data_IF_212886364803
#
_entry.id   IF_212886364803
#
_cell.length_a   1.000
_cell.length_b   1.000
_cell.length_c   1.000
_cell.angle_alpha   90.00
_cell.angle_beta   90.00
_cell.angle_gamma   90.00
#
_symmetry.space_group_name_H-M   'P 1'
#
loop_
_entity.id
_entity.type
_entity.pdbx_description
1 polymer ?
#
# COMPACT_ATOMS: atom_id res chain seq x y z
N UNK A 1 7.87 34.32 65.23
CA UNK A 1 6.61 34.95 65.04
C UNK A 1 7.45 35.91 63.86
N UNK A 2 6.97 35.31 62.77
CA UNK A 2 7.10 36.30 61.32
C UNK A 2 6.84 37.37 61.14
N UNK A 3 7.73 38.28 60.01
CA UNK A 3 6.95 39.34 60.10
C UNK A 3 5.25 39.72 59.06
N UNK A 4 5.05 41.10 58.94
CA UNK A 4 4.62 41.85 58.17
C UNK A 4 4.81 41.87 56.96
N UNK A 5 4.19 41.65 56.05
CA UNK A 5 4.47 42.91 54.90
C UNK A 5 2.65 42.41 53.63
N UNK A 6 3.12 43.79 53.38
CA UNK A 6 1.85 44.50 51.90
C UNK A 6 1.73 43.85 51.27
N UNK A 7 0.55 43.28 50.49
CA UNK A 7 0.59 43.02 49.03
C UNK A 7 -0.35 44.32 48.17
N UNK A 8 -0.26 45.68 47.79
CA UNK A 8 -1.04 46.10 47.08
C UNK A 8 -1.23 45.47 45.89
N UNK A 9 -2.65 45.49 45.16
CA UNK A 9 -3.42 45.07 44.39
C UNK A 9 -3.06 46.32 43.01
N UNK A 10 -2.45 45.68 42.83
CA UNK A 10 -2.21 46.24 40.88
C UNK A 10 -3.14 46.24 39.65
N UNK A 11 -4.32 47.03 39.21
CA UNK A 11 -4.86 46.94 38.74
C UNK A 11 -4.17 46.81 37.04
N UNK A 12 -4.58 45.81 36.10
CA UNK A 12 -3.84 45.78 35.05
C UNK A 12 -4.90 46.41 33.72
N UNK A 13 -4.73 47.15 32.94
CA UNK A 13 -5.91 47.51 32.10
C UNK A 13 -6.02 46.49 30.84
N UNK A 14 -7.56 46.28 30.61
CA UNK A 14 -7.89 45.38 29.51
C UNK A 14 -7.71 46.03 28.56
N UNK A 15 -6.98 44.73 27.44
CA UNK A 15 -6.84 45.01 26.06
C UNK A 15 -8.30 45.20 25.11
N UNK A 16 -7.80 46.68 24.64
CA UNK A 16 -9.55 46.45 23.36
C UNK A 16 -9.33 45.96 22.17
N UNK A 17 -9.59 45.08 21.75
CA UNK A 17 -9.48 44.56 20.44
C UNK A 17 -10.68 45.43 19.45
N UNK A 18 -9.59 45.86 18.09
CA UNK A 18 -10.46 46.58 17.06
C UNK A 18 -10.85 45.77 16.50
N UNK A 19 -11.77 45.42 15.38
CA UNK A 19 -12.18 44.64 14.33
C UNK A 19 -12.27 45.33 12.90
N UNK A 20 -11.23 45.36 12.41
CA UNK A 20 -11.18 45.34 11.07
C UNK A 20 -11.70 44.84 10.14
N UNK A 21 -12.78 45.30 9.11
CA UNK A 21 -13.93 44.61 8.20
C UNK A 21 -13.30 44.34 6.99
N UNK A 22 -12.85 43.35 6.39
CA UNK A 22 -12.32 43.18 4.98
C UNK A 22 -13.51 42.41 4.21
N UNK A 23 -13.28 44.09 2.85
CA UNK A 23 -14.30 43.27 2.26
C UNK A 23 -13.67 42.21 0.85
N UNK A 24 -14.44 40.58 1.07
CA UNK A 24 -14.02 40.27 0.05
C UNK A 24 -14.39 40.66 -1.46
N UNK A 25 -13.34 40.13 -2.42
CA UNK A 25 -13.61 40.81 -4.14
C UNK A 25 -14.51 38.85 -4.20
N UNK A 26 -14.96 39.16 -5.41
CA UNK A 26 -16.04 37.90 -5.97
C UNK A 26 -15.06 37.35 -7.03
N UNK A 27 -14.63 35.98 -6.87
CA UNK A 27 -13.84 35.26 -7.39
C UNK A 27 -14.87 34.25 -8.78
N UNK A 28 -14.86 34.11 -9.73
CA UNK A 28 -15.72 33.35 -10.24
C UNK A 28 -15.25 32.18 -10.13
N UNK A 29 -16.55 31.24 -9.24
CA UNK A 29 -15.78 29.82 -9.25
C UNK A 29 -16.44 28.99 -10.50
N UNK A 30 -15.47 28.41 -11.31
CA UNK A 30 -16.09 27.42 -12.15
C UNK A 30 -16.54 26.12 -11.48
N UNK A 31 -18.19 26.12 -12.39
CA UNK A 31 -18.93 25.21 -12.09
C UNK A 31 -18.27 23.32 -12.53
N UNK A 32 -18.32 22.43 -11.64
CA UNK A 32 -18.33 21.53 -11.57
C UNK A 32 -18.90 20.71 -12.55
N UNK A 33 -18.42 20.00 -14.00
CA UNK A 33 -18.99 19.60 -15.13
C UNK A 33 -19.22 17.96 -14.54
N UNK A 34 -20.43 17.24 -14.50
CA UNK A 34 -20.91 16.19 -14.16
C UNK A 34 -19.89 15.09 -14.47
N UNK A 35 -18.90 14.76 -13.51
CA UNK A 35 -18.39 13.45 -14.54
C UNK A 35 -19.44 11.92 -15.17
N UNK A 36 -18.85 11.76 -16.38
CA UNK A 36 -19.79 10.46 -16.99
C UNK A 36 -20.13 9.47 -15.77
N UNK A 37 -20.92 8.84 -15.23
CA UNK A 37 -20.87 7.29 -14.83
C UNK A 37 -20.56 6.37 -15.73
N UNK A 38 -18.87 5.90 -15.66
CA UNK A 38 -19.30 4.51 -16.62
C UNK A 38 -19.28 3.71 -16.06
N UNK A 39 -20.20 2.73 -16.24
CA UNK A 39 -20.30 1.37 -15.79
C UNK A 39 -19.09 0.36 -15.73
N UNK A 40 -18.46 -0.13 -14.61
CA UNK A 40 -17.46 -1.16 -14.40
C UNK A 40 -17.90 -2.15 -15.00
N UNK A 41 -17.27 -2.41 -16.30
CA UNK A 41 -17.24 -3.71 -17.53
C UNK A 41 -15.74 -4.24 -17.14
N UNK A 42 -15.38 -4.82 -16.29
CA UNK A 42 -13.92 -5.43 -16.41
C UNK A 42 -13.81 -6.31 -17.14
N UNK A 43 -13.61 -6.44 -18.44
CA UNK A 43 -13.38 -7.44 -19.18
C UNK A 43 -12.51 -8.27 -18.82
N UNK A 44 -12.23 -9.21 -19.80
CA UNK A 44 -10.86 -10.22 -19.57
C UNK A 44 -9.47 -9.78 -19.94
N UNK A 45 -9.56 -8.96 -20.60
CA UNK A 45 -8.39 -8.20 -20.65
C UNK A 45 -7.38 -7.11 -19.67
N UNK A 46 -8.67 -6.39 -18.64
CA UNK A 46 -8.48 -6.10 -17.39
C UNK A 46 -7.39 -7.15 -16.41
N UNK A 47 -7.28 -7.98 -16.80
CA UNK A 47 -6.84 -9.39 -15.74
C UNK A 47 -5.21 -9.47 -16.29
N UNK A 48 -4.47 -8.76 -17.26
CA UNK A 48 -3.13 -9.13 -17.27
C UNK A 48 -2.59 -9.86 -16.44
N UNK A 49 -1.56 -10.80 -16.75
CA UNK A 49 -0.73 -11.68 -15.60
C UNK A 49 0.43 -10.49 -15.11
N UNK A 50 0.77 -10.00 -13.82
CA UNK A 50 1.91 -8.97 -13.68
C UNK A 50 2.99 -9.75 -14.08
N UNK A 51 4.08 -8.68 -15.08
CA UNK A 51 4.85 -9.34 -15.26
C UNK A 51 6.47 -9.08 -14.63
N UNK A 52 7.06 -10.08 -14.01
CA UNK A 52 8.35 -10.08 -13.35
C UNK A 52 9.04 -9.32 -13.98
N UNK A 53 9.89 -8.54 -13.60
CA UNK A 53 10.73 -7.30 -14.49
C UNK A 53 11.89 -7.94 -14.22
N UNK A 54 12.58 -8.31 -15.60
CA UNK A 54 14.01 -9.13 -16.04
C UNK A 54 15.42 -8.31 -15.23
N UNK A 55 15.24 -7.21 -15.02
CA UNK A 55 16.56 -6.70 -14.31
C UNK A 55 15.96 -6.72 -13.10
N UNK A 56 15.41 -7.32 -12.23
CA UNK A 56 15.09 -7.75 -10.99
C UNK A 56 15.18 -9.57 -10.80
N UNK A 57 15.22 -10.05 -11.94
CA UNK A 57 15.51 -11.89 -12.34
C UNK A 57 17.33 -11.89 -12.08
N UNK A 58 17.22 -12.39 -10.98
CA UNK A 58 19.04 -12.85 -10.88
C UNK A 58 19.50 -13.68 -11.93
N UNK A 59 18.28 -14.60 -12.17
CA UNK A 59 18.71 -15.67 -13.96
C UNK A 59 18.87 -14.97 -14.95
N UNK A 60 18.44 -13.80 -15.34
CA UNK A 60 18.76 -13.19 -16.50
C UNK A 60 19.88 -11.68 -16.13
N UNK A 61 20.40 -11.07 -15.04
CA UNK A 61 20.48 -10.30 -14.92
C UNK A 61 22.02 -10.57 -13.68
N UNK A 62 23.45 -9.89 -14.39
CA UNK A 62 24.35 -10.57 -13.84
C UNK A 62 24.86 -9.47 -12.50
N UNK A 63 23.89 -8.43 -12.64
CA UNK A 63 24.40 -7.10 -12.10
C UNK A 63 23.48 -7.07 -10.87
N UNK A 64 23.85 -7.41 -9.68
CA UNK A 64 22.94 -7.06 -8.47
C UNK A 64 22.37 -6.12 -8.45
N UNK A 65 21.16 -5.25 -8.28
CA UNK A 65 20.46 -4.04 -7.84
C UNK A 65 20.82 -3.95 -6.68
N UNK A 66 20.55 -2.50 -6.43
CA UNK A 66 20.45 -2.36 -4.56
C UNK A 66 19.56 -3.16 -4.02
N UNK A 67 19.77 -3.32 -2.84
CA UNK A 67 18.82 -3.37 -1.54
C UNK A 67 17.28 -2.66 -2.17
N UNK A 68 17.52 -1.36 -2.19
CA UNK A 68 15.98 -0.54 -2.13
C UNK A 68 15.56 -0.36 -3.28
N UNK A 69 16.14 -0.99 -4.69
CA UNK A 69 15.72 -1.34 -5.78
C UNK A 69 14.86 -2.78 -6.13
N UNK A 70 15.72 -3.59 -5.26
CA UNK A 70 14.94 -5.06 -5.07
C UNK A 70 13.62 -4.72 -4.49
N UNK A 71 13.66 -4.21 -3.23
CA UNK A 71 12.53 -4.22 -2.38
C UNK A 71 11.39 -3.28 -3.53
N UNK A 72 11.56 -2.02 -3.81
CA UNK A 72 10.78 -1.61 -4.67
C UNK A 72 10.57 -2.18 -6.12
N UNK A 73 11.14 -2.91 -6.65
CA UNK A 73 11.07 -3.25 -7.62
C UNK A 73 9.63 -4.98 -7.66
N UNK A 74 9.98 -5.41 -6.66
CA UNK A 74 9.56 -6.50 -5.71
C UNK A 74 8.12 -5.98 -5.16
N UNK A 75 7.90 -4.61 -4.80
CA UNK A 75 6.88 -3.97 -4.32
C UNK A 75 5.77 -3.76 -5.21
N UNK A 76 6.11 -3.37 -6.50
CA UNK A 76 5.52 -2.35 -7.90
C UNK A 76 5.14 -3.74 -8.42
N UNK A 77 5.48 -5.27 -8.51
CA UNK A 77 5.27 -6.30 -9.32
C UNK A 77 4.57 -6.85 -8.41
N UNK A 78 4.15 -6.69 -7.12
CA UNK A 78 3.35 -7.54 -6.39
C UNK A 78 2.07 -6.14 -6.11
N UNK A 79 2.02 -5.07 -6.33
CA UNK A 79 1.23 -4.30 -6.06
C UNK A 79 -0.03 -4.48 -7.04
N UNK A 80 -1.31 -4.51 -6.35
CA UNK A 80 -2.44 -4.91 -6.86
C UNK A 80 -2.47 -6.50 -7.35
N UNK A 81 -2.11 -7.15 -6.82
CA UNK A 81 -2.05 -8.15 -7.48
C UNK A 81 -2.72 -9.09 -6.13
N UNK A 82 -3.20 -10.63 -6.34
CA UNK A 82 -3.61 -12.08 -5.71
C UNK A 82 -2.59 -12.65 -5.96
N UNK A 83 -2.04 -13.74 -4.85
CA UNK A 83 -1.35 -14.70 -4.65
C UNK A 83 -2.08 -15.95 -4.53
N UNK A 84 -2.47 -16.98 -5.07
CA UNK A 84 -3.02 -17.85 -4.63
C UNK A 84 -2.51 -19.00 -4.13
N UNK A 85 -2.53 -19.61 -2.80
CA UNK A 85 -1.81 -20.68 -2.65
C UNK A 85 -3.22 -21.89 -2.53
N UNK A 86 -2.06 -22.92 -3.20
CA UNK A 86 -2.81 -23.93 -3.28
C UNK A 86 -3.05 -25.32 -2.18
N UNK A 87 -1.77 -24.92 -1.78
CA UNK A 87 -1.87 -26.07 0.26
C UNK A 87 -3.00 -26.04 0.76
N UNK A 88 -3.64 -24.77 0.99
CA UNK A 88 -5.02 -24.44 1.82
C UNK A 88 -6.08 -24.08 1.30
N UNK A 89 -6.36 -25.48 0.39
CA UNK A 89 -7.92 -25.15 -0.38
C UNK A 89 -8.15 -24.00 -1.32
N UNK A 90 -7.00 -23.35 -2.30
CA UNK A 90 -6.76 -21.75 -2.56
C UNK A 90 -7.07 -20.90 -2.22
N UNK A 91 -6.57 -20.49 -0.50
CA UNK A 91 -6.11 -19.34 0.10
C UNK A 91 -5.62 -18.11 -1.16
N UNK A 92 -6.06 -17.20 -0.93
CA UNK A 92 -5.61 -15.92 -1.66
C UNK A 92 -5.48 -14.78 -0.80
N UNK A 93 -3.94 -14.43 -0.82
CA UNK A 93 -3.40 -12.92 -0.59
C UNK A 93 -3.98 -11.76 -1.46
N UNK A 94 -4.38 -10.68 -1.48
CA UNK A 94 -4.37 -9.72 -2.02
C UNK A 94 -3.49 -8.80 -1.18
N UNK A 95 -2.75 -8.18 -2.30
CA UNK A 95 -1.50 -6.92 -2.44
C UNK A 95 -2.08 -5.67 -2.69
N UNK A 96 -2.94 -4.76 -2.01
CA UNK A 96 -3.26 -3.42 -2.84
C UNK A 96 -1.97 -2.31 -2.90
N UNK A 97 -1.67 -1.74 -3.21
CA UNK A 97 -0.98 -0.53 -3.60
C UNK A 97 -1.15 0.54 -2.96
N UNK A 98 -2.36 0.54 -2.44
CA UNK A 98 -2.47 1.55 -0.66
C UNK A 98 -2.21 0.58 -0.01
N UNK A 99 -1.28 -0.14 0.21
CA UNK A 99 -1.04 -0.92 1.17
C UNK A 99 -1.69 -1.80 2.18
N UNK A 100 -3.34 -1.76 1.60
CA UNK A 100 -4.26 -2.53 2.59
C UNK A 100 -4.04 -4.38 1.75
N UNK A 101 -4.12 -4.90 2.67
CA UNK A 101 -4.27 -6.62 2.49
C UNK A 101 -5.47 -7.13 3.32
N UNK A 102 -5.82 -8.19 1.77
CA UNK A 102 -7.39 -9.16 2.00
C UNK A 102 -6.47 -10.70 2.15
N UNK A 103 -7.01 -11.10 3.00
CA UNK A 103 -7.13 -12.28 2.91
C UNK A 103 -8.58 -13.17 3.11
N UNK A 104 -8.01 -14.63 2.08
CA UNK A 104 -9.53 -15.38 1.62
C UNK A 104 -8.84 -17.05 2.11
N UNK A 105 -8.96 -17.15 3.29
CA UNK A 105 -8.60 -18.32 3.97
C UNK A 105 -9.95 -19.58 3.75
N UNK A 106 -9.22 -20.69 2.91
CA UNK A 106 -10.30 -21.75 2.76
C UNK A 106 -10.54 -22.47 4.17
N UNK A 107 -12.06 -23.02 4.57
CA UNK A 107 -12.76 -22.70 3.60
C UNK A 107 -13.74 -21.81 3.65
N UNK A 108 -13.43 -20.31 4.25
CA UNK A 108 -14.16 -18.90 4.37
C UNK A 108 -14.32 -18.55 2.60
N UNK A 109 -15.42 -18.16 2.25
CA UNK A 109 -15.98 -17.52 1.04
C UNK A 109 -15.59 -16.28 1.10
N UNK A 110 -15.37 -15.95 2.16
CA UNK A 110 -15.41 -14.46 2.72
C UNK A 110 -13.81 -14.27 2.35
N UNK A 111 -14.10 -12.61 1.67
CA UNK A 111 -12.80 -11.78 1.73
C UNK A 111 -12.79 -10.99 3.07
N UNK A 112 -11.59 -10.90 3.89
CA UNK A 112 -11.64 -10.06 4.57
C UNK A 112 -10.15 -9.44 4.81
N UNK A 113 -10.86 -8.03 5.38
CA UNK A 113 -9.52 -7.13 5.42
C UNK A 113 -8.60 -7.57 6.22
N UNK A 114 -7.11 -8.24 6.41
CA UNK A 114 -6.06 -8.56 7.57
C UNK A 114 -5.96 -7.07 8.24
N UNK A 115 -5.63 -7.13 9.49
CA UNK A 115 -5.36 -6.02 10.13
C UNK A 115 -4.26 -5.91 10.31
N UNK A 116 -2.95 -6.85 9.19
CA UNK A 116 -1.83 -6.18 9.02
C UNK A 116 -2.02 -5.51 7.59
N UNK A 117 -1.04 -4.41 7.02
CA UNK A 117 -0.66 -3.67 6.31
C UNK A 117 0.11 -4.76 5.56
N UNK A 118 0.45 -4.94 4.03
CA UNK A 118 1.55 -5.72 3.78
C UNK A 118 2.77 -4.87 3.62
N UNK A 119 3.81 -5.49 3.19
CA UNK A 119 5.12 -4.86 2.66
C UNK A 119 6.24 -5.68 2.56
N UNK A 120 7.06 -5.46 1.34
CA UNK A 120 8.70 -6.54 1.19
C UNK A 120 9.53 -6.05 2.00
N UNK A 121 10.25 -6.82 2.37
CA UNK A 121 11.59 -6.77 3.27
C UNK A 121 12.49 -7.78 2.33
N UNK A 122 13.82 -7.40 2.49
CA UNK A 122 14.58 -8.35 2.13
C UNK A 122 14.89 -9.81 3.02
N UNK A 123 14.94 -10.89 2.92
CA UNK A 123 14.99 -12.38 3.03
C UNK A 123 15.86 -11.88 4.48
N UNK A 124 16.37 -12.08 5.84
CA UNK A 124 17.65 -11.58 6.09
C UNK A 124 18.25 -13.24 6.13
N UNK A 125 17.93 -13.66 5.39
CA UNK A 125 19.24 -15.43 5.73
C UNK A 125 19.73 -15.77 4.21
N UNK A 126 19.50 -14.45 3.62
CA UNK A 126 20.35 -14.94 1.96
C UNK A 126 21.69 -14.31 1.41
N UNK A 127 22.39 -14.93 1.11
CA UNK A 127 23.82 -14.70 0.30
C UNK A 127 23.41 -13.13 -0.22
N UNK A 128 24.55 -12.58 -1.08
CA UNK A 128 24.77 -11.70 -1.54
C UNK A 128 24.17 -12.24 -3.08
N UNK A 129 24.07 -13.36 -3.50
CA UNK A 129 23.93 -13.83 -4.46
C UNK A 129 22.26 -13.78 -5.12
N UNK A 130 21.59 -13.99 -4.01
CA UNK A 130 19.63 -14.53 -3.82
C UNK A 130 19.14 -12.94 -3.66
N UNK A 131 19.54 -11.97 -4.27
CA UNK A 131 18.36 -11.21 -4.39
C UNK A 131 17.06 -11.48 -5.20
N UNK A 132 16.89 -12.48 -5.90
CA UNK A 132 15.43 -12.96 -6.50
C UNK A 132 14.59 -13.54 -5.77
N UNK A 133 15.06 -13.61 -4.13
CA UNK A 133 14.04 -13.47 -3.02
C UNK A 133 13.90 -12.64 -2.17
N UNK A 134 12.25 -12.36 -1.41
CA UNK A 134 12.12 -10.85 -0.69
C UNK A 134 11.42 -11.73 0.48
N UNK A 135 10.76 -11.28 1.64
CA UNK A 135 9.65 -11.71 2.27
C UNK A 135 8.31 -10.91 2.24
N UNK A 136 7.48 -11.23 2.24
CA UNK A 136 6.15 -10.64 2.17
C UNK A 136 4.89 -10.99 3.73
N UNK A 137 4.81 -10.20 4.66
CA UNK A 137 3.97 -10.82 5.64
C UNK A 137 5.27 -12.68 6.49
N UNK A 138 6.29 -12.23 6.75
CA UNK A 138 7.09 -13.21 7.01
C UNK A 138 6.96 -14.32 6.38
N UNK A 139 6.54 -14.47 4.95
CA UNK A 139 6.83 -15.62 3.70
C UNK A 139 7.54 -15.01 2.91
N UNK A 140 8.21 -16.10 2.98
CA UNK A 140 9.42 -15.75 1.61
C UNK A 140 9.11 -16.35 0.77
N UNK A 141 8.93 -14.98 -0.56
CA UNK A 141 8.74 -15.37 -2.26
C UNK A 141 9.87 -15.31 -2.85
N UNK A 142 10.28 -16.05 -3.84
CA UNK A 142 11.34 -16.27 -4.54
C UNK A 142 11.07 -16.48 -6.15
N UNK A 143 12.19 -16.03 -7.27
CA UNK A 143 12.06 -16.15 -8.68
C UNK A 143 12.88 -17.15 -8.59
N UNK A 144 12.35 -18.63 -9.02
CA UNK A 144 13.12 -19.42 -9.66
C UNK A 144 12.69 -20.21 -11.10
N UNK A 145 13.74 -20.64 -11.95
CA UNK A 145 12.85 -21.38 -13.28
C UNK A 145 11.86 -20.67 -14.05
N UNK A 146 11.88 -19.39 -14.30
CA UNK A 146 10.55 -19.06 -14.38
C UNK A 146 9.39 -18.83 -13.79
N UNK A 147 9.41 -19.05 -12.51
CA UNK A 147 8.05 -18.84 -11.14
C UNK A 147 8.19 -18.47 -10.39
N UNK A 148 7.30 -18.44 -9.51
CA UNK A 148 7.54 -17.90 -7.98
C UNK A 148 7.24 -18.85 -6.88
N UNK A 149 8.15 -18.85 -6.07
CA UNK A 149 8.00 -20.24 -4.88
C UNK A 149 7.89 -19.28 -3.54
N UNK A 150 6.97 -19.98 -2.65
CA UNK A 150 7.35 -19.54 -1.46
C UNK A 150 7.63 -20.81 -0.88
N UNK A 151 8.57 -21.18 -0.12
CA UNK A 151 9.40 -22.40 0.28
C UNK A 151 9.37 -23.41 -0.50
N UNK A 152 8.58 -24.50 -0.62
CA UNK A 152 8.20 -25.47 -1.42
C UNK A 152 7.15 -25.51 -2.78
N UNK A 153 6.66 -24.64 -2.31
CA UNK A 153 5.59 -24.28 -3.64
C UNK A 153 5.52 -23.20 -4.43
N UNK A 154 5.13 -23.72 -5.60
CA UNK A 154 4.94 -22.84 -6.66
C UNK A 154 3.36 -21.85 -6.46
N UNK A 155 3.92 -20.24 -6.96
CA UNK A 155 2.69 -19.47 -6.30
C UNK A 155 2.08 -18.94 -8.11
N UNK A 156 0.84 -19.22 -8.04
CA UNK A 156 -0.13 -18.21 -9.33
C UNK A 156 -0.11 -16.92 -8.80
N UNK A 157 0.07 -15.99 -9.50
CA UNK A 157 0.10 -14.33 -9.34
C UNK A 157 -0.80 -13.97 -10.25
N UNK A 158 -1.84 -12.80 -10.30
CA UNK A 158 -2.62 -12.43 -10.93
C UNK A 158 -3.16 -10.98 -10.29
N UNK A 159 -3.35 -10.27 -11.24
CA UNK A 159 -4.25 -8.70 -10.89
C UNK A 159 -5.41 -8.65 -10.12
N UNK A 160 -5.42 -8.07 -8.91
CA UNK A 160 -6.20 -8.50 -7.53
C UNK A 160 -7.48 -7.33 -8.05
N UNK A 161 -8.55 -8.00 -8.55
CA UNK A 161 -9.89 -7.04 -9.03
C UNK A 161 -10.47 -6.71 -7.63
N UNK A 162 -10.02 -7.27 -6.39
CA UNK A 162 -10.41 -6.38 -4.99
C UNK A 162 -9.64 -5.00 -4.94
N UNK A 163 -8.41 -5.11 -5.40
CA UNK A 163 -7.61 -4.01 -5.39
C UNK A 163 -7.98 -2.90 -5.75
N UNK A 164 -8.36 -3.35 -7.50
CA UNK A 164 -8.49 -2.27 -8.42
C UNK A 164 -10.18 -1.52 -7.73
N UNK A 165 -10.93 -2.29 -7.41
CA UNK A 165 -12.26 -1.97 -7.05
C UNK A 165 -12.33 -0.83 -6.09
N UNK A 166 -11.20 -1.38 -4.65
CA UNK A 166 -10.96 -0.21 -3.95
C UNK A 166 -10.42 1.06 -4.33
N UNK A 167 -9.31 1.18 -5.19
CA UNK A 167 -8.71 2.36 -5.72
C UNK A 167 -10.27 3.10 -6.89
N UNK A 168 -11.09 2.58 -7.11
CA UNK A 168 -12.05 3.21 -7.95
C UNK A 168 -13.00 3.86 -6.98
N UNK A 169 -13.30 3.44 -5.64
CA UNK A 169 -14.11 3.88 -4.87
C UNK A 169 -13.18 5.20 -3.97
N UNK A 170 -12.21 5.01 -3.77
CA UNK A 170 -11.18 5.75 -3.22
C UNK A 170 -10.88 7.05 -3.98
N UNK A 171 -11.88 7.18 -4.86
CA UNK A 171 -11.58 8.56 -5.87
C UNK A 171 -11.71 10.02 -5.07
N UNK A 172 -11.06 11.32 -5.63
CA UNK A 172 -10.07 12.10 -5.11
C UNK A 172 -10.83 12.87 -3.84
#
# INVERSE_FOLDING_TARGET
MQSQDSGSATSEPEPTFVRVTATPAPIDTPTPAAIPTVPSVSTAEQLADPVFPDWLDPELTDVQPSDEKIIQGWTDFLSDTVITNQLFGNSQEHFCADGTHFSRAWPSLELVESPEDWSVTLHPGLSSSDWGTVQIQSIPISRIGGKLWGGQQEHEIRRSLKCLELAATSGP
#
